data_IF_065635515130
#
_entry.id   IF_065635515130
#
_cell.length_a   1.000
_cell.length_b   1.000
_cell.length_c   1.000
_cell.angle_alpha   90.00
_cell.angle_beta   90.00
_cell.angle_gamma   90.00
#
_symmetry.space_group_name_H-M   'P 1'
#
loop_
_entity.id
_entity.type
_entity.pdbx_description
1 polymer ?
#
# COMPACT_ATOMS: atom_id res chain seq x y z
N UNK A 1 19.84 19.67 -27.26
CA UNK A 1 20.49 19.86 -26.06
C UNK A 1 19.84 18.33 -24.86
N UNK A 2 20.52 17.99 -24.34
CA UNK A 2 20.69 16.88 -23.74
C UNK A 2 20.71 17.09 -22.16
N UNK A 3 19.12 17.70 -22.01
CA UNK A 3 19.07 18.25 -20.28
C UNK A 3 19.61 16.84 -19.59
N UNK A 4 20.02 17.12 -18.60
CA UNK A 4 20.49 15.98 -17.39
C UNK A 4 19.31 15.60 -17.18
N UNK A 5 19.20 14.37 -17.49
CA UNK A 5 18.47 12.57 -17.16
C UNK A 5 19.51 12.50 -15.31
N UNK A 6 19.11 13.46 -14.68
CA UNK A 6 19.84 13.28 -12.95
C UNK A 6 18.91 12.12 -12.76
N UNK A 7 19.17 11.14 -12.78
CA UNK A 7 18.06 9.89 -12.47
C UNK A 7 17.31 10.03 -11.06
N UNK A 8 16.69 10.52 -10.35
CA UNK A 8 15.97 11.08 -9.33
C UNK A 8 16.19 9.91 -8.25
N UNK A 9 16.72 11.06 -7.25
CA UNK A 9 17.25 9.73 -5.93
C UNK A 9 16.01 9.87 -4.71
N UNK A 10 15.18 8.89 -5.42
CA UNK A 10 13.99 8.86 -4.52
C UNK A 10 14.50 7.58 -3.14
N UNK A 11 15.66 7.37 -2.44
CA UNK A 11 16.47 7.17 -1.29
C UNK A 11 15.89 8.28 -0.44
N UNK A 12 15.54 9.55 -0.83
CA UNK A 12 15.53 10.44 0.27
C UNK A 12 14.07 10.78 0.97
N UNK A 13 13.50 9.71 0.48
CA UNK A 13 12.01 9.47 0.77
C UNK A 13 12.35 8.38 2.03
N UNK A 14 12.95 7.85 1.84
CA UNK A 14 13.44 6.58 3.22
C UNK A 14 13.92 7.20 4.08
N UNK A 15 13.77 6.04 5.49
CA UNK A 15 14.36 6.23 6.65
C UNK A 15 15.63 5.25 6.57
N UNK A 16 16.18 5.35 7.66
CA UNK A 16 17.79 5.26 7.51
C UNK A 16 17.51 3.11 7.51
N UNK A 17 16.19 2.63 7.76
CA UNK A 17 16.16 1.48 7.90
C UNK A 17 15.63 1.17 6.58
N UNK A 18 16.07 1.80 5.38
CA UNK A 18 14.90 1.47 3.89
C UNK A 18 13.36 1.88 4.01
N UNK A 19 13.04 1.94 4.93
CA UNK A 19 11.53 2.26 5.04
C UNK A 19 11.05 3.84 4.47
N UNK A 20 9.77 3.40 3.59
CA UNK A 20 8.87 4.80 2.95
C UNK A 20 8.91 5.55 4.35
N UNK A 21 9.51 6.83 4.59
CA UNK A 21 9.45 7.95 5.72
C UNK A 21 7.97 8.83 5.67
N UNK A 22 6.82 8.87 5.92
CA UNK A 22 5.34 9.01 5.67
C UNK A 22 5.19 10.52 5.90
N UNK A 23 5.95 10.97 7.02
CA UNK A 23 6.03 12.23 7.43
C UNK A 23 6.67 12.99 6.16
N UNK A 24 6.98 12.46 5.12
CA UNK A 24 7.73 13.33 3.88
C UNK A 24 6.81 13.44 2.43
N UNK A 25 5.55 12.67 2.70
CA UNK A 25 4.20 12.69 2.04
C UNK A 25 3.35 13.23 2.20
N UNK A 26 2.65 14.32 1.63
CA UNK A 26 1.51 15.07 2.15
C UNK A 26 0.16 13.36 2.13
N UNK A 27 -0.72 14.01 2.77
CA UNK A 27 -1.45 12.72 3.72
C UNK A 27 -2.30 12.50 2.47
N UNK A 28 -2.87 13.03 1.44
CA UNK A 28 -3.45 12.77 0.18
C UNK A 28 -2.97 11.99 -0.51
N UNK A 29 -1.15 12.10 -0.32
CA UNK A 29 -0.61 11.10 -1.06
C UNK A 29 0.07 9.94 -0.83
N UNK A 30 0.00 9.67 0.45
CA UNK A 30 0.36 8.36 1.28
C UNK A 30 -1.39 7.78 1.28
N UNK A 31 -2.11 8.52 1.74
CA UNK A 31 -3.54 7.35 1.34
C UNK A 31 -3.71 6.85 -0.05
N UNK A 32 -3.81 7.45 -1.24
CA UNK A 32 -3.50 7.37 -1.96
C UNK A 32 -2.58 5.66 -2.54
N UNK A 33 -1.65 6.06 -2.31
CA UNK A 33 -0.33 4.99 -2.41
C UNK A 33 -1.08 3.29 -1.88
N UNK A 34 -1.94 4.15 -0.32
CA UNK A 34 -2.68 2.66 0.20
C UNK A 34 -3.65 2.36 -0.04
N UNK A 35 -4.47 2.93 -0.64
CA UNK A 35 -5.77 2.16 -1.87
C UNK A 35 -5.20 1.94 -3.02
N UNK A 36 -4.17 2.14 -3.60
CA UNK A 36 -3.76 1.68 -4.77
C UNK A 36 -2.82 0.26 -4.29
N UNK A 37 -2.19 -0.15 -3.32
CA UNK A 37 -1.92 -1.67 -2.92
C UNK A 37 -2.99 -1.94 -2.21
N UNK A 38 -4.38 -1.28 -1.73
CA UNK A 38 -5.52 -2.81 -1.50
C UNK A 38 -6.25 -3.24 -2.95
N UNK A 39 -6.22 -2.03 -3.92
CA UNK A 39 -6.43 -2.32 -5.17
C UNK A 39 -5.92 -3.52 -5.91
N UNK A 40 -4.66 -3.67 -5.62
CA UNK A 40 -3.69 -4.55 -6.36
C UNK A 40 -3.62 -5.92 -5.26
N UNK A 41 -3.54 -7.04 -5.95
CA UNK A 41 -3.50 -8.79 -5.79
C UNK A 41 -2.97 -8.79 -4.65
N UNK A 42 -1.68 -8.88 -4.54
CA UNK A 42 -0.85 -9.41 -3.29
C UNK A 42 -0.53 -8.81 -1.83
N UNK A 43 -0.45 -7.73 -2.15
CA UNK A 43 -0.77 -6.64 -0.58
C UNK A 43 -1.99 -6.62 0.21
N UNK A 44 -2.59 -7.18 -0.55
CA UNK A 44 -4.01 -7.20 0.21
C UNK A 44 -4.08 -8.94 1.33
N UNK A 45 -4.05 -9.66 -0.21
CA UNK A 45 -3.62 -10.79 0.55
C UNK A 45 -2.60 -10.96 1.60
N UNK A 46 -1.43 -10.57 1.41
CA UNK A 46 -0.63 -10.72 2.86
C UNK A 46 -0.69 -9.59 3.70
N UNK A 47 -1.56 -8.67 3.79
CA UNK A 47 -2.28 -7.80 5.17
C UNK A 47 -3.23 -9.08 5.89
N UNK A 48 -4.21 -9.85 5.15
CA UNK A 48 -5.01 -10.94 5.81
C UNK A 48 -4.01 -12.00 6.29
N UNK A 49 -3.28 -12.59 5.49
CA UNK A 49 -2.18 -13.32 5.94
C UNK A 49 -1.26 -12.92 7.43
N UNK A 50 -1.14 -11.77 7.72
CA UNK A 50 -0.12 -10.66 8.26
C UNK A 50 -0.85 -10.43 10.07
N UNK A 51 -2.30 -10.80 10.00
CA UNK A 51 -3.56 -10.35 10.81
C UNK A 51 -3.89 -12.24 11.25
N UNK A 52 -3.44 -12.80 10.55
CA UNK A 52 -3.59 -14.21 10.83
C UNK A 52 -5.06 -14.68 10.50
N UNK A 53 -6.28 -13.67 9.20
CA UNK A 53 -7.05 -14.40 8.66
C UNK A 53 -7.46 -15.13 7.56
N UNK A 54 -6.38 -15.43 7.30
CA UNK A 54 -5.96 -16.95 5.90
C UNK A 54 -7.39 -18.04 6.47
N UNK A 55 -7.80 -18.18 7.97
CA UNK A 55 -8.75 -19.56 8.12
C UNK A 55 -10.17 -18.86 7.72
N UNK A 56 -10.40 -17.30 8.12
CA UNK A 56 -12.08 -16.67 7.72
C UNK A 56 -12.00 -16.34 6.97
N UNK A 57 -10.90 -15.93 5.72
CA UNK A 57 -10.82 -16.20 4.66
C UNK A 57 -10.98 -17.60 3.74
N UNK A 58 -10.61 -18.29 3.79
CA UNK A 58 -11.23 -19.78 3.42
C UNK A 58 -12.39 -19.99 3.66
N UNK A 59 -12.78 -20.04 5.06
CA UNK A 59 -14.31 -19.91 5.76
C UNK A 59 -14.74 -19.08 4.38
N UNK A 60 -14.95 -17.67 4.30
CA UNK A 60 -15.66 -16.51 3.44
C UNK A 60 -16.13 -17.46 2.13
N UNK A 61 -14.36 -18.41 1.14
CA UNK A 61 -14.76 -18.64 -0.09
C UNK A 61 -15.55 -20.03 -0.19
N UNK A 62 -15.81 -20.74 0.74
CA UNK A 62 -16.05 -21.91 1.28
C UNK A 62 -17.63 -21.76 1.29
N UNK A 63 -18.32 -20.40 2.05
CA UNK A 63 -19.44 -20.14 2.24
C UNK A 63 -20.07 -19.23 0.64
N UNK A 64 -19.22 -18.69 -0.19
CA UNK A 64 -19.72 -17.88 -1.18
C UNK A 64 -20.08 -19.01 -2.37
N UNK A 65 -18.85 -19.97 -2.37
CA UNK A 65 -19.67 -21.33 -3.27
C UNK A 65 -20.32 -21.94 -2.93
N UNK A 66 -20.39 -22.45 -1.53
CA UNK A 66 -22.18 -23.33 -0.97
C UNK A 66 -23.38 -22.43 -1.58
N UNK A 67 -23.41 -21.28 -0.85
CA UNK A 67 -24.59 -20.35 -1.15
C UNK A 67 -25.25 -19.79 -2.39
N UNK A 68 -23.53 -18.99 -3.39
CA UNK A 68 -23.75 -18.40 -4.60
C UNK A 68 -23.57 -19.10 -5.50
N UNK A 69 -23.16 -20.12 -5.91
CA UNK A 69 -22.41 -20.86 -6.36
C UNK A 69 -21.52 -20.27 -6.94
N UNK A 70 -20.23 -19.17 -6.67
CA UNK A 70 -19.22 -18.80 -6.97
C UNK A 70 -18.19 -19.05 -6.38
N UNK A 71 -17.28 -19.05 -7.63
CA UNK A 71 -15.67 -20.09 -6.63
C UNK A 71 -15.13 -18.72 -7.29
N UNK A 72 -14.34 -18.03 -5.98
CA UNK A 72 -13.96 -17.03 -5.94
C UNK A 72 -12.40 -17.40 -6.05
N UNK A 73 -11.11 -16.67 -6.60
CA UNK A 73 -9.71 -16.51 -6.62
C UNK A 73 -9.91 -15.56 -4.92
N UNK A 74 -8.57 -16.15 -4.05
CA UNK A 74 -8.32 -15.53 -2.92
C UNK A 74 -8.52 -13.81 -2.91
N UNK A 75 -7.97 -13.23 -3.96
CA UNK A 75 -8.14 -12.13 -3.78
C UNK A 75 -9.21 -11.40 -3.86
N UNK A 76 -10.00 -12.08 -4.79
CA UNK A 76 -11.55 -11.41 -5.30
C UNK A 76 -12.62 -11.85 -3.86
N UNK A 77 -11.90 -12.95 -2.91
CA UNK A 77 -12.76 -13.32 -1.74
C UNK A 77 -11.86 -12.13 -0.71
N UNK A 78 -10.83 -11.95 -0.43
CA UNK A 78 -10.19 -10.55 0.52
C UNK A 78 -10.66 -9.80 0.22
N UNK A 79 -10.89 -9.17 -1.36
CA UNK A 79 -11.65 -7.54 -1.44
C UNK A 79 -13.35 -7.78 -1.45
N UNK A 80 -13.70 -8.46 -1.25
CA UNK A 80 -15.38 -8.92 -0.90
C UNK A 80 -14.98 -8.85 1.01
N UNK A 81 -14.54 -9.50 1.39
CA UNK A 81 -14.98 -9.87 2.79
C UNK A 81 -13.98 -8.54 3.54
N UNK A 82 -13.15 -7.28 3.06
CA UNK A 82 -12.52 -6.55 3.51
C UNK A 82 -13.69 -5.86 3.84
N UNK A 83 -14.61 -5.57 2.84
CA UNK A 83 -15.93 -4.50 3.21
C UNK A 83 -16.61 -5.19 4.15
N UNK A 84 -17.00 -6.62 4.30
CA UNK A 84 -17.54 -7.01 5.89
C UNK A 84 -17.05 -7.00 6.66
N UNK A 85 -15.60 -6.39 7.17
CA UNK A 85 -15.04 -6.43 8.71
C UNK A 85 -15.38 -5.12 9.66
N UNK A 86 -15.62 -5.64 10.63
CA UNK A 86 -15.85 -5.01 11.50
C UNK A 86 -14.93 -3.81 11.86
N UNK A 87 -14.74 -2.62 12.52
CA UNK A 87 -14.22 -1.70 12.24
C UNK A 87 -12.79 -1.88 12.52
N UNK A 88 -12.57 -2.77 13.91
CA UNK A 88 -11.10 -2.88 14.60
C UNK A 88 -10.70 -3.19 13.59
N UNK A 89 -10.82 -5.10 12.62
CA UNK A 89 -10.47 -5.95 12.13
C UNK A 89 -10.36 -5.13 10.99
N UNK A 90 -10.98 -4.16 10.53
CA UNK A 90 -10.38 -3.35 8.98
C UNK A 90 -9.70 -2.49 9.60
N UNK A 91 -9.32 -1.68 10.70
CA UNK A 91 -8.21 -0.64 11.20
C UNK A 91 -6.96 -1.72 10.80
N UNK A 92 -6.99 -2.76 11.55
CA UNK A 92 -5.98 -3.87 11.20
C UNK A 92 -5.20 -4.25 10.20
N UNK A 93 -6.32 -4.52 9.00
CA UNK A 93 -5.53 -4.75 7.79
C UNK A 93 -5.24 -3.44 7.59
N UNK A 94 -5.71 -2.17 7.70
CA UNK A 94 -5.17 -1.02 7.28
C UNK A 94 -3.70 -0.66 7.73
N UNK A 95 -3.67 -1.17 8.66
CA UNK A 95 -1.84 -1.04 9.40
C UNK A 95 -1.18 -2.00 8.89
N UNK A 96 -1.30 -2.94 8.69
CA UNK A 96 -0.66 -4.06 7.72
C UNK A 96 -0.47 -3.21 6.22
N UNK A 97 -1.50 -2.93 5.50
CA UNK A 97 -1.53 -2.38 4.55
C UNK A 97 -0.45 -1.49 4.39
N UNK A 98 -0.60 -0.39 5.37
CA UNK A 98 0.54 0.46 5.10
C UNK A 98 2.15 0.16 5.55
N UNK A 99 2.02 -0.74 6.53
CA UNK A 99 3.45 -1.34 5.79
C UNK A 99 3.86 -2.19 5.00
N UNK A 100 3.09 -2.77 4.19
CA UNK A 100 3.05 -3.58 3.21
C UNK A 100 3.86 -2.25 2.08
N UNK A 101 3.03 -1.00 1.96
CA UNK A 101 3.74 0.17 1.17
C UNK A 101 4.40 0.71 1.76
N UNK A 102 5.18 0.91 2.77
CA UNK A 102 6.27 1.18 3.17
C UNK A 102 7.81 0.80 2.95
N UNK A 103 7.73 -0.79 3.21
CA UNK A 103 8.40 -1.89 2.40
C UNK A 103 8.55 -2.13 0.85
N UNK A 104 7.67 -1.89 0.44
CA UNK A 104 7.38 -1.78 -1.15
C UNK A 104 8.00 -1.15 -1.68
N UNK A 105 7.79 0.31 -1.27
CA UNK A 105 8.73 1.60 -1.71
C UNK A 105 10.07 1.62 -1.63
N UNK A 106 10.58 1.02 -0.31
CA UNK A 106 11.76 0.75 0.32
C UNK A 106 12.67 -0.02 -0.80
N UNK A 107 11.75 -1.21 -1.02
CA UNK A 107 12.25 -2.32 -2.08
C UNK A 107 12.40 -1.60 -3.79
N UNK A 108 11.47 -1.24 -4.49
CA UNK A 108 11.39 -0.57 -5.74
C UNK A 108 10.67 1.33 -5.50
N UNK A 109 11.44 2.25 -5.03
CA UNK A 109 10.84 3.64 -4.69
C UNK A 109 10.74 3.73 -6.26
N UNK A 110 11.28 3.59 -7.41
CA UNK A 110 10.71 4.15 -9.03
C UNK A 110 9.55 3.51 -9.33
N UNK A 111 8.74 2.80 -8.44
CA UNK A 111 7.76 2.29 -9.26
C UNK A 111 6.72 2.95 -8.76
N UNK A 112 7.04 3.93 -7.81
CA UNK A 112 5.90 4.75 -7.44
C UNK A 112 6.34 6.30 -7.70
N UNK A 113 6.95 6.49 -8.87
CA UNK A 113 7.22 8.04 -9.36
C UNK A 113 5.65 8.72 -9.61
N UNK A 114 4.38 7.99 -10.08
CA UNK A 114 3.37 8.29 -10.66
C UNK A 114 2.24 9.16 -9.07
N UNK A 115 2.83 8.89 -8.09
CA UNK A 115 2.74 9.44 -6.53
C UNK A 115 3.46 10.19 -6.07
N UNK A 116 4.79 10.54 -6.65
CA UNK A 116 6.37 11.37 -5.26
C UNK A 116 6.57 12.36 -6.32
N UNK A 117 6.66 11.70 -7.58
CA UNK A 117 7.29 13.18 -8.64
C UNK A 117 7.09 14.54 -8.28
N UNK A 118 5.61 14.83 -8.15
CA UNK A 118 5.67 16.35 -7.57
C UNK A 118 5.59 16.42 -5.97
N UNK A 119 5.62 15.74 -5.41
CA UNK A 119 6.42 16.14 -3.63
C UNK A 119 8.10 16.02 -3.70
N UNK A 120 8.89 15.11 -4.26
CA UNK A 120 10.07 15.36 -5.16
C UNK A 120 10.69 16.98 -5.37
N UNK A 121 10.07 17.25 -6.26
CA UNK A 121 10.23 18.43 -7.06
C UNK A 121 9.98 19.69 -5.93
N UNK A 122 8.95 19.68 -5.59
CA UNK A 122 8.11 20.36 -4.14
C UNK A 122 9.67 20.10 -3.21
N UNK A 123 10.03 19.21 -2.51
CA UNK A 123 11.03 18.57 -1.55
C UNK A 123 12.57 19.48 -1.76
N UNK A 124 12.73 18.88 -2.94
CA UNK A 124 13.99 19.87 -3.95
C UNK A 124 13.73 21.36 -3.40
N UNK A 125 13.25 21.82 -3.95
CA UNK A 125 13.13 23.48 -3.64
C UNK A 125 12.99 23.71 -2.03
N UNK A 126 12.32 23.07 -1.31
CA UNK A 126 11.64 23.28 0.56
C UNK A 126 12.93 22.64 1.18
N UNK A 127 13.64 22.14 0.64
CA UNK A 127 14.80 21.41 1.48
C UNK A 127 14.55 20.58 2.18
N UNK A 128 13.83 19.44 1.84
CA UNK A 128 13.47 18.19 2.39
C UNK A 128 13.18 18.34 3.88
N UNK A 129 11.73 19.04 3.91
CA UNK A 129 10.93 19.18 5.55
C UNK A 129 10.22 18.38 5.36
N UNK A 130 9.95 17.99 7.26
CA UNK A 130 8.59 17.14 7.12
C UNK A 130 7.51 18.33 7.03
N UNK A 131 6.28 17.17 6.23
CA UNK A 131 5.25 17.83 5.64
C UNK A 131 3.73 17.74 6.66
N UNK A 132 3.57 19.09 7.17
CA UNK A 132 2.57 19.10 8.31
C UNK A 132 0.82 18.65 7.26
#
# INVERSE_FOLDING_TARGET
MSDTNSERDYGKFLTEDGLLKPSLLPRKVYVAMVFDQRDKTDALLHAFEKIMLTHDLESFRALRLREHSEKLEAVEAARLMFDTLDDQTWWEVMEALEMVVQRRFGEEPAAWADYVDEVYDRQERDGWRKLS
#
